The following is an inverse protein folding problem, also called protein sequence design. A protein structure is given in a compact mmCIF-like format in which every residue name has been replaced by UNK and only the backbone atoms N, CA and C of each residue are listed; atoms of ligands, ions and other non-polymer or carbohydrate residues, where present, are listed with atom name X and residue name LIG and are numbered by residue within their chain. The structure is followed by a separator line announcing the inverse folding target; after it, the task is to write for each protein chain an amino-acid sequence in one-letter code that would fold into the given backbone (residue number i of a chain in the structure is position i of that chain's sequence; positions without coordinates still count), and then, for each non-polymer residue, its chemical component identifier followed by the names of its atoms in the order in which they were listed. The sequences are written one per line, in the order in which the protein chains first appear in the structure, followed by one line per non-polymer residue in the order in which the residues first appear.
data_IF_517258585992
#
_entry.id   IF_517258585992
#
_cell.length_a   1.000
_cell.length_b   1.000
_cell.length_c   1.000
_cell.angle_alpha   90.00
_cell.angle_beta   90.00
_cell.angle_gamma   90.00
#
_symmetry.space_group_name_H-M   'P 1'
#
loop_
_entity.id
_entity.type
_entity.pdbx_description
1 polymer ?
#
# COMPACT_ATOMS: atom_id res chain seq x y z
N UNK A 1 -33.06 -30.85 -40.19
CA UNK A 1 -33.90 -29.50 -39.58
C UNK A 1 -33.35 -29.23 -38.74
N UNK A 2 -31.92 -28.09 -39.20
CA UNK A 2 -31.04 -27.63 -38.16
C UNK A 2 -31.68 -26.60 -37.47
N UNK A 3 -32.06 -26.25 -36.28
CA UNK A 3 -31.90 -25.61 -35.51
C UNK A 3 -31.15 -24.38 -34.89
N UNK A 4 -30.15 -23.52 -36.00
CA UNK A 4 -29.42 -22.62 -35.62
C UNK A 4 -29.97 -21.99 -34.48
N UNK A 5 -29.13 -22.54 -33.39
CA UNK A 5 -29.15 -21.66 -32.11
C UNK A 5 -28.52 -19.94 -32.38
N UNK A 6 -28.76 -18.76 -32.01
CA UNK A 6 -27.92 -17.78 -32.79
C UNK A 6 -27.01 -17.28 -31.82
N UNK A 7 -26.08 -17.04 -33.03
CA UNK A 7 -24.69 -16.73 -32.44
C UNK A 7 -24.83 -15.40 -31.90
N UNK A 8 -25.95 -14.56 -31.99
CA UNK A 8 -26.39 -12.91 -30.93
C UNK A 8 -26.04 -13.28 -29.59
N UNK A 9 -26.50 -14.45 -29.01
CA UNK A 9 -26.67 -14.52 -27.32
C UNK A 9 -24.99 -15.43 -26.80
N UNK A 10 -24.83 -15.91 -27.51
CA UNK A 10 -23.32 -15.65 -27.39
C UNK A 10 -22.32 -14.49 -27.28
N UNK A 11 -22.47 -13.64 -28.36
CA UNK A 11 -22.04 -12.79 -28.68
C UNK A 11 -22.07 -11.42 -27.54
N UNK A 12 -23.44 -11.85 -27.27
CA UNK A 12 -24.08 -10.87 -25.95
C UNK A 12 -23.23 -11.13 -24.63
N UNK A 13 -23.53 -11.83 -24.16
CA UNK A 13 -22.76 -13.19 -23.07
C UNK A 13 -21.37 -12.52 -23.22
N UNK A 14 -20.52 -12.76 -24.36
CA UNK A 14 -19.16 -12.23 -24.46
C UNK A 14 -18.95 -11.12 -23.81
N UNK A 15 -19.56 -10.07 -24.83
CA UNK A 15 -19.59 -8.73 -24.02
C UNK A 15 -19.75 -8.24 -22.74
N UNK A 16 -21.14 -8.76 -22.42
CA UNK A 16 -21.54 -8.30 -20.71
C UNK A 16 -20.05 -8.67 -20.19
N UNK A 17 -19.37 -10.19 -20.52
CA UNK A 17 -18.45 -10.32 -19.46
C UNK A 17 -16.95 -9.24 -19.51
N UNK A 18 -16.83 -8.61 -20.68
CA UNK A 18 -15.93 -7.72 -20.90
C UNK A 18 -15.97 -6.38 -20.15
N UNK A 19 -17.40 -6.13 -19.51
CA UNK A 19 -17.12 -4.61 -19.33
C UNK A 19 -17.20 -4.75 -17.78
N UNK A 20 -17.15 -6.31 -16.97
CA UNK A 20 -17.37 -5.97 -15.52
C UNK A 20 -15.75 -6.34 -15.35
N UNK A 21 -14.80 -6.74 -16.23
CA UNK A 21 -13.85 -6.84 -15.69
C UNK A 21 -12.26 -5.32 -15.59
N UNK A 22 -13.47 -4.16 -16.17
CA UNK A 22 -12.31 -3.24 -15.91
C UNK A 22 -13.02 -2.52 -15.08
N UNK A 23 -13.91 -2.35 -14.27
CA UNK A 23 -14.71 -1.84 -12.88
C UNK A 23 -13.52 -2.71 -11.95
N UNK A 24 -13.85 -4.11 -12.13
CA UNK A 24 -12.62 -4.68 -11.10
C UNK A 24 -10.94 -4.48 -11.10
N UNK A 25 -10.70 -4.29 -12.21
CA UNK A 25 -9.39 -4.04 -12.41
C UNK A 25 -8.92 -2.61 -11.80
N UNK A 26 -10.35 -1.52 -12.20
CA UNK A 26 -9.80 0.05 -11.60
C UNK A 26 -9.96 -0.50 -10.00
N UNK A 27 -10.82 -0.62 -9.55
CA UNK A 27 -10.89 -0.70 -8.37
C UNK A 27 -9.54 -1.51 -7.72
N UNK A 28 -9.10 -2.60 -7.84
CA UNK A 28 -7.49 -3.45 -7.70
C UNK A 28 -6.77 -2.27 -8.22
N UNK A 29 -6.09 -1.53 -9.14
CA UNK A 29 -5.56 -0.17 -9.08
C UNK A 29 -5.70 0.99 -7.69
N UNK A 30 -6.98 1.17 -7.68
CA UNK A 30 -7.37 1.87 -6.65
C UNK A 30 -6.83 1.81 -5.62
N UNK A 31 -7.37 0.51 -5.16
CA UNK A 31 -6.78 -0.04 -3.86
C UNK A 31 -5.50 0.02 -3.66
N UNK A 32 -4.76 -0.41 -5.07
CA UNK A 32 -3.19 -0.48 -4.29
C UNK A 32 -2.73 0.63 -4.46
N UNK A 33 -3.25 1.56 -5.19
CA UNK A 33 -2.47 3.05 -4.93
C UNK A 33 -2.78 3.90 -3.71
N UNK A 34 -4.14 3.35 -2.86
CA UNK A 34 -4.25 3.94 -2.05
C UNK A 34 -3.31 3.25 -0.59
N UNK A 35 -3.06 1.99 -0.74
CA UNK A 35 -2.10 1.33 0.27
C UNK A 35 -0.64 2.17 -0.64
N UNK A 36 -0.01 2.63 -1.41
CA UNK A 36 1.50 3.04 -1.49
C UNK A 36 1.43 4.35 -1.01
N UNK A 37 0.44 5.00 -0.70
CA UNK A 37 0.28 6.47 -0.37
C UNK A 37 0.06 6.73 0.91
N UNK A 38 0.02 5.98 1.97
CA UNK A 38 -0.52 6.23 3.60
C UNK A 38 0.80 7.29 4.22
N UNK A 39 0.52 8.26 4.61
CA UNK A 39 1.41 8.89 5.46
C UNK A 39 0.63 8.97 6.95
N UNK A 40 1.25 8.89 7.98
CA UNK A 40 0.70 8.91 9.11
C UNK A 40 1.42 9.90 9.83
N UNK A 41 1.16 10.95 10.72
CA UNK A 41 1.98 11.63 12.34
C UNK A 41 2.39 10.51 12.99
N UNK A 42 3.72 10.39 13.80
CA UNK A 42 4.05 9.59 14.91
C UNK A 42 2.43 9.05 15.45
N UNK A 43 1.66 9.94 16.09
CA UNK A 43 0.78 9.82 16.66
C UNK A 43 -0.31 9.06 16.14
N UNK A 44 -0.37 9.05 14.88
CA UNK A 44 -2.14 8.69 14.20
C UNK A 44 -1.10 6.98 13.83
N UNK A 45 0.30 6.92 13.61
CA UNK A 45 0.21 5.41 13.13
C UNK A 45 1.01 4.61 14.29
N UNK A 46 1.42 4.83 15.76
CA UNK A 46 1.08 3.97 16.70
C UNK A 46 -0.41 4.07 16.97
N UNK A 47 -0.99 4.74 16.77
CA UNK A 47 -2.74 4.51 17.58
C UNK A 47 -3.08 3.34 16.69
N UNK A 48 -3.13 3.53 15.10
CA UNK A 48 -3.09 2.42 14.11
C UNK A 48 -2.42 1.08 14.30
N UNK A 49 -1.04 1.37 14.86
CA UNK A 49 -0.24 -0.05 14.83
C UNK A 49 0.56 -0.21 15.66
N UNK A 50 -0.55 -0.47 17.18
CA UNK A 50 -0.30 -0.70 18.62
C UNK A 50 1.14 -1.24 18.99
N UNK A 51 1.25 -2.09 18.17
CA UNK A 51 2.92 -2.94 18.06
C UNK A 51 4.34 -1.65 17.87
N UNK A 52 3.66 -0.79 17.56
CA UNK A 52 4.81 0.47 17.12
C UNK A 52 4.39 1.78 18.44
N UNK A 53 5.01 1.95 19.50
CA UNK A 53 4.58 2.98 20.58
C UNK A 53 5.13 4.32 20.15
N UNK A 54 4.35 5.32 20.89
CA UNK A 54 4.95 6.43 20.39
C UNK A 54 6.58 6.86 20.99
N UNK A 55 6.88 6.30 21.68
CA UNK A 55 8.29 6.69 22.71
C UNK A 55 9.00 5.69 21.48
N UNK A 56 8.81 4.38 20.80
CA UNK A 56 10.10 3.55 20.36
C UNK A 56 10.02 4.23 18.55
N UNK A 57 9.17 4.91 18.08
CA UNK A 57 8.93 5.54 16.74
C UNK A 57 9.48 6.69 16.48
N UNK A 58 9.67 7.91 18.22
CA UNK A 58 10.26 8.47 18.32
C UNK A 58 11.84 8.14 18.37
N UNK A 59 12.27 7.22 19.47
CA UNK A 59 13.79 6.82 19.33
C UNK A 59 14.07 6.76 17.81
N UNK A 60 12.99 5.70 17.13
CA UNK A 60 13.69 5.27 15.84
C UNK A 60 13.70 6.53 14.72
N UNK A 61 13.40 7.67 15.09
CA UNK A 61 13.18 8.74 14.22
C UNK A 61 14.46 9.52 14.30
N UNK A 62 14.77 9.42 15.84
CA UNK A 62 15.94 10.53 16.41
C UNK A 62 16.85 9.68 15.68
N UNK A 63 17.03 8.54 15.90
CA UNK A 63 17.95 7.68 14.97
C UNK A 63 18.55 7.78 14.02
N UNK A 64 17.70 8.13 12.74
CA UNK A 64 17.02 7.46 11.27
C UNK A 64 18.59 7.83 10.43
N UNK A 65 19.48 8.53 10.62
CA UNK A 65 20.58 8.29 10.09
C UNK A 65 21.75 7.16 10.05
N UNK A 66 21.60 6.29 11.60
CA UNK A 66 21.85 5.51 11.84
C UNK A 66 21.78 4.15 11.82
N UNK A 67 20.16 3.71 11.71
CA UNK A 67 19.25 3.10 11.75
C UNK A 67 19.13 2.60 10.22
N UNK A 68 19.31 3.33 9.27
CA UNK A 68 18.86 3.19 7.76
C UNK A 68 17.27 3.56 7.41
N UNK A 69 16.73 4.23 8.47
CA UNK A 69 15.37 4.37 8.45
C UNK A 69 15.09 6.06 7.41
N UNK A 70 15.91 6.85 7.69
CA UNK A 70 16.52 7.72 6.30
C UNK A 70 16.91 7.49 5.10
N UNK A 71 17.27 6.37 4.69
CA UNK A 71 17.80 5.94 3.58
C UNK A 71 16.96 4.99 2.88
N UNK A 72 16.31 4.65 4.14
CA UNK A 72 14.64 3.89 3.00
C UNK A 72 13.69 4.82 2.61
N UNK A 73 13.95 6.18 3.22
CA UNK A 73 13.05 6.83 2.65
C UNK A 73 11.57 7.36 3.69
N UNK A 74 11.69 6.26 4.44
CA UNK A 74 10.70 6.41 5.66
C UNK A 74 9.84 7.79 5.96
N UNK A 75 10.79 8.35 6.11
CA UNK A 75 10.59 9.54 6.76
C UNK A 75 10.30 10.83 5.73
N UNK A 76 8.86 11.79 6.04
CA UNK A 76 9.18 12.71 4.87
C UNK A 76 8.98 14.11 6.23
N UNK A 77 9.72 15.46 5.90
CA UNK A 77 9.78 16.21 6.66
C UNK A 77 9.11 17.68 5.52
N UNK A 78 8.20 17.49 6.66
CA UNK A 78 7.51 19.29 5.96
C UNK A 78 7.18 20.24 7.50
N UNK A 79 8.31 21.12 7.16
CA UNK A 79 8.53 22.44 8.01
C UNK A 79 8.83 21.59 9.69
N UNK A 80 7.87 21.59 9.96
CA UNK A 80 7.48 21.39 11.83
C UNK A 80 6.90 20.13 11.74
N UNK A 81 6.49 19.33 10.66
CA UNK A 81 5.65 18.02 10.74
C UNK A 81 6.69 16.77 10.18
N UNK A 82 6.58 15.91 10.98
CA UNK A 82 7.15 14.83 10.70
C UNK A 82 5.81 13.55 10.38
N UNK A 83 5.96 13.32 9.24
CA UNK A 83 5.42 12.22 8.78
C UNK A 83 5.61 11.08 8.32
N UNK A 84 5.30 9.77 8.71
CA UNK A 84 6.31 7.95 8.07
C UNK A 84 4.96 8.01 7.01
N UNK A 85 5.83 7.72 5.81
CA UNK A 85 5.36 6.53 4.39
C UNK A 85 5.41 5.60 4.87
N UNK A 86 4.35 4.86 5.45
CA UNK A 86 3.90 3.53 6.05
C UNK A 86 4.69 2.80 5.26
N UNK A 87 4.18 2.59 4.04
CA UNK A 87 4.97 1.31 2.97
C UNK A 87 6.34 1.59 2.84
N UNK A 88 7.02 2.19 3.13
CA UNK A 88 8.57 2.44 3.06
C UNK A 88 8.81 1.80 4.65
N UNK A 89 8.11 2.36 5.84
CA UNK A 89 8.86 1.97 6.66
C UNK A 89 8.52 0.54 7.10
N UNK A 90 7.48 -0.31 6.27
CA UNK A 90 7.23 -1.76 6.80
C UNK A 90 8.20 -2.69 5.93
N UNK A 91 8.31 -2.01 4.41
CA UNK A 91 9.60 -2.58 3.75
C UNK A 91 10.78 -2.32 4.50
N UNK A 92 11.05 -1.40 5.26
CA UNK A 92 12.25 -1.52 6.03
C UNK A 92 12.46 -2.44 7.20
N UNK A 93 11.17 -2.31 7.98
CA UNK A 93 11.04 -3.25 9.26
C UNK A 93 11.58 -4.58 8.63
N UNK A 94 10.92 -5.07 7.41
CA UNK A 94 10.93 -6.81 6.74
C UNK A 94 12.45 -6.64 6.77
N UNK A 95 13.34 -5.54 5.94
CA UNK A 95 14.72 -5.64 5.87
C UNK A 95 15.61 -5.67 6.60
N UNK A 96 15.50 -5.32 8.16
CA UNK A 96 16.08 -5.58 9.54
C UNK A 96 16.58 -7.07 9.71
N UNK A 97 15.53 -8.00 9.32
CA UNK A 97 15.57 -9.42 9.47
C UNK A 97 16.73 -10.21 8.25
N UNK A 98 16.49 -9.31 7.17
CA UNK A 98 17.40 -9.65 6.05
C UNK A 98 19.07 -9.91 6.15
N UNK A 99 19.33 -8.62 7.15
CA UNK A 99 20.84 -8.69 7.31
C UNK A 99 21.32 -9.64 8.69
N UNK A 100 20.80 -10.26 9.07
CA UNK A 100 21.04 -11.07 10.34
C UNK A 100 21.44 -13.11 9.99
N UNK A 101 21.56 -13.03 8.55
CA UNK A 101 22.06 -13.88 8.04
C UNK A 101 23.60 -14.15 7.50
#
# INVERSE_FOLDING_TARGET
MNKQQPEAVQAATILANRFDDTEETQQEINRKLYLAFVYSTVNQFSDKYPAFTKGGIRALIFNENSNGLAKAGAIVRIGRKVLIDESKFFAWVESQNAGAA
#
